data_IF_302647464032
#
_entry.id   IF_302647464032
#
_cell.length_a   1.000
_cell.length_b   1.000
_cell.length_c   1.000
_cell.angle_alpha   90.00
_cell.angle_beta   90.00
_cell.angle_gamma   90.00
#
_symmetry.space_group_name_H-M   'P 1'
#
loop_
_entity.id
_entity.type
_entity.pdbx_description
1 polymer ?
#
# COMPACT_ATOMS: atom_id res chain seq x y z
N UNK A 1 -11.78 13.74 10.70
CA UNK A 1 -11.30 14.06 9.54
C UNK A 1 -9.33 14.33 9.37
N UNK A 2 -9.50 15.48 10.25
CA UNK A 2 -8.39 16.10 10.59
C UNK A 2 -6.90 15.16 11.01
N UNK A 3 -7.20 14.46 11.53
CA UNK A 3 -6.15 13.24 12.66
C UNK A 3 -5.41 12.44 11.28
N UNK A 4 -5.83 11.79 10.35
CA UNK A 4 -5.28 11.00 9.27
C UNK A 4 -4.65 11.89 8.46
N UNK A 5 -5.28 12.92 8.26
CA UNK A 5 -4.33 13.42 7.07
C UNK A 5 -3.60 14.23 7.78
N UNK A 6 -3.33 14.67 8.94
CA UNK A 6 -2.05 15.34 10.17
C UNK A 6 -0.87 13.88 9.68
N UNK A 7 -1.34 12.90 10.00
CA UNK A 7 -0.53 11.71 9.97
C UNK A 7 0.16 11.26 8.74
N UNK A 8 -0.67 11.74 7.86
CA UNK A 8 -0.22 11.00 6.40
C UNK A 8 0.52 12.24 5.85
N UNK A 9 0.91 13.41 6.30
CA UNK A 9 1.20 14.36 5.60
C UNK A 9 2.75 14.26 6.60
N UNK A 10 3.25 13.24 7.61
CA UNK A 10 4.79 13.10 8.04
C UNK A 10 4.86 11.78 7.55
N UNK A 11 5.09 11.63 6.50
CA UNK A 11 5.44 9.75 5.71
C UNK A 11 6.68 9.65 5.76
N UNK A 12 7.66 10.40 6.67
CA UNK A 12 8.67 9.88 7.08
C UNK A 12 8.87 8.68 8.66
N UNK A 13 7.64 10.17 9.51
CA UNK A 13 7.21 9.01 10.36
C UNK A 13 6.74 7.75 10.59
N UNK A 14 5.64 7.53 9.50
CA UNK A 14 4.87 6.76 9.36
C UNK A 14 6.19 5.40 8.61
N UNK A 15 7.04 5.89 7.79
CA UNK A 15 7.89 4.64 7.36
C UNK A 15 9.00 4.39 8.65
N UNK A 16 9.17 4.88 9.17
CA UNK A 16 9.47 4.51 10.37
C UNK A 16 8.76 3.90 11.46
N UNK A 17 7.46 4.08 11.42
CA UNK A 17 6.88 2.83 11.88
C UNK A 17 6.47 1.72 11.16
N UNK A 18 6.29 1.21 10.05
CA UNK A 18 6.13 0.29 8.85
C UNK A 18 6.99 -0.28 9.12
N UNK A 19 8.49 0.12 8.59
CA UNK A 19 9.67 -0.65 9.15
C UNK A 19 9.68 -1.20 10.62
N UNK A 20 9.37 -0.72 11.56
CA UNK A 20 9.27 -1.47 12.54
C UNK A 20 8.63 -2.50 12.90
N UNK A 21 7.38 -2.06 12.51
CA UNK A 21 6.13 -3.06 12.30
C UNK A 21 6.30 -4.16 11.20
N UNK A 22 7.03 -3.94 10.55
CA UNK A 22 7.40 -5.11 9.45
C UNK A 22 8.81 -6.28 10.42
N UNK A 23 9.57 -5.63 10.60
CA UNK A 23 10.63 -6.15 11.47
C UNK A 23 9.58 -6.98 12.54
N UNK A 24 9.15 -6.32 13.59
CA UNK A 24 7.89 -7.37 14.53
C UNK A 24 6.98 -8.21 13.98
N UNK A 25 6.72 -8.12 12.98
CA UNK A 25 6.13 -9.33 12.22
C UNK A 25 6.67 -10.25 12.03
N UNK A 26 7.95 -9.76 10.97
CA UNK A 26 8.87 -10.65 10.65
C UNK A 26 9.42 -11.71 11.46
N UNK A 27 9.75 -10.90 13.02
CA UNK A 27 10.32 -11.56 14.03
C UNK A 27 9.74 -12.89 14.86
N UNK A 28 8.55 -12.69 14.90
CA UNK A 28 7.13 -13.02 15.25
C UNK A 28 6.52 -14.08 14.53
N UNK A 29 6.92 -14.12 13.05
CA UNK A 29 6.47 -15.19 12.41
C UNK A 29 6.24 -16.44 12.73
N UNK A 30 7.82 -17.00 12.89
CA UNK A 30 7.91 -18.37 13.77
C UNK A 30 6.94 -18.73 14.89
N UNK A 31 6.20 -17.62 15.67
CA UNK A 31 5.55 -18.13 16.59
C UNK A 31 4.01 -18.26 16.00
N UNK A 32 3.76 -17.20 15.32
CA UNK A 32 2.51 -16.71 14.52
C UNK A 32 2.34 -18.08 13.48
N UNK A 33 2.69 -18.75 12.86
CA UNK A 33 3.42 -19.99 12.17
C UNK A 33 2.88 -21.03 12.77
N UNK A 34 3.00 -21.23 14.66
CA UNK A 34 3.22 -22.70 15.22
C UNK A 34 1.38 -22.13 15.61
N UNK A 35 0.72 -21.28 16.06
CA UNK A 35 -0.33 -20.41 16.26
C UNK A 35 -1.56 -20.65 15.35
N UNK A 36 -0.81 -20.84 14.22
CA UNK A 36 -1.98 -20.70 12.51
C UNK A 36 -1.94 -19.25 11.95
N UNK A 37 -1.89 -19.13 10.87
CA UNK A 37 -2.07 -17.88 10.49
C UNK A 37 -3.36 -17.78 10.12
N UNK A 38 -4.12 -18.39 9.91
CA UNK A 38 -5.61 -18.11 9.73
C UNK A 38 -6.49 -17.85 11.36
N UNK A 39 -5.77 -18.42 12.12
CA UNK A 39 -6.33 -17.68 13.39
C UNK A 39 -6.19 -16.69 13.53
N UNK A 40 -4.86 -16.26 13.39
CA UNK A 40 -4.30 -14.79 13.78
C UNK A 40 -5.18 -14.20 12.86
N UNK A 41 -5.04 -14.03 11.56
CA UNK A 41 -5.83 -13.51 10.43
C UNK A 41 -7.15 -13.09 11.31
N UNK A 42 -8.09 -13.95 11.50
CA UNK A 42 -9.30 -13.66 12.54
C UNK A 42 -9.28 -12.86 13.59
N UNK A 43 -8.34 -12.75 14.25
CA UNK A 43 -8.40 -11.57 14.99
C UNK A 43 -7.63 -10.48 14.70
N UNK A 44 -6.43 -10.33 13.87
CA UNK A 44 -5.82 -9.25 13.69
C UNK A 44 -6.21 -8.36 12.47
N UNK A 45 -7.63 -9.11 11.99
CA UNK A 45 -8.30 -8.02 10.75
C UNK A 45 -8.97 -7.21 11.18
N UNK A 46 -9.75 -7.26 12.11
CA UNK A 46 -10.26 -6.33 12.59
C UNK A 46 -9.56 -5.02 12.91
N UNK A 47 -8.92 -5.41 14.36
CA UNK A 47 -7.86 -4.13 14.70
C UNK A 47 -6.72 -3.31 13.30
N UNK A 48 -7.11 -4.41 12.41
CA UNK A 48 -6.09 -3.88 11.38
C UNK A 48 -6.42 -2.68 10.27
N UNK A 49 -7.68 -3.44 10.39
CA UNK A 49 -8.65 -2.61 9.53
C UNK A 49 -9.08 -1.03 10.58
N UNK A 50 -9.50 -1.14 11.26
CA UNK A 50 -10.11 -0.05 12.20
C UNK A 50 -8.41 1.01 12.47
N UNK A 51 -7.45 0.38 12.45
CA UNK A 51 -6.50 1.32 12.61
C UNK A 51 -6.05 2.21 11.13
N UNK A 52 -5.95 1.07 9.99
CA UNK A 52 -5.79 1.63 8.57
C UNK A 52 -6.73 2.35 7.98
N UNK A 53 -7.85 1.92 8.56
CA UNK A 53 -8.81 2.90 7.94
C UNK A 53 -8.74 3.89 8.49
N UNK A 54 -8.89 4.74 10.09
CA UNK A 54 -8.79 5.86 10.28
C UNK A 54 -7.28 6.67 9.89
N UNK A 55 -6.09 5.59 9.59
CA UNK A 55 -5.10 7.07 9.62
C UNK A 55 -5.07 7.17 7.89
N UNK A 56 -5.24 6.11 6.78
CA UNK A 56 -4.75 5.91 5.81
C UNK A 56 -6.33 5.63 4.36
N UNK A 57 -7.41 5.92 5.05
CA UNK A 57 -8.40 5.42 4.46
C UNK A 57 -8.75 4.46 3.47
N UNK A 58 -8.03 3.07 4.41
CA UNK A 58 -7.99 1.79 3.90
C UNK A 58 -9.04 1.31 3.49
N UNK A 59 -9.03 0.68 2.19
CA UNK A 59 -9.76 -0.45 1.35
C UNK A 59 -9.78 -1.65 1.71
N UNK A 60 -9.15 -2.51 2.86
CA UNK A 60 -8.59 -4.06 2.94
C UNK A 60 -8.59 -4.25 1.71
N UNK A 61 -7.48 -4.39 0.83
CA UNK A 61 -7.66 -5.08 -0.43
C UNK A 61 -6.50 -6.17 -0.11
N UNK A 62 -6.48 -6.28 1.15
CA UNK A 62 -5.44 -7.52 1.39
C UNK A 62 -3.84 -7.38 1.05
N UNK A 63 -3.37 -6.49 -0.18
CA UNK A 63 -1.98 -6.22 -0.51
C UNK A 63 -1.49 -5.04 0.02
N UNK A 64 -0.94 -4.43 1.23
CA UNK A 64 -0.79 -3.27 1.42
C UNK A 64 0.65 -3.22 0.82
N UNK A 65 0.51 -2.01 -0.27
CA UNK A 65 1.91 -1.38 -0.59
C UNK A 65 1.70 0.04 0.12
N UNK A 66 1.80 0.63 1.24
CA UNK A 66 1.99 1.57 1.48
C UNK A 66 3.55 2.46 1.38
N UNK A 67 3.83 1.40 2.31
CA UNK A 67 5.60 1.72 1.97
C UNK A 67 5.65 2.22 0.34
N UNK A 68 5.53 1.55 -1.03
CA UNK A 68 5.74 2.12 -2.05
C UNK A 68 4.49 3.01 -2.79
N UNK A 69 4.02 3.91 -1.98
CA UNK A 69 2.94 4.70 -2.37
C UNK A 69 2.82 5.82 -1.50
N UNK A 70 4.33 6.40 -0.88
CA UNK A 70 4.45 7.75 -0.28
C UNK A 70 2.94 7.69 1.30
N UNK A 71 3.15 6.24 1.40
CA UNK A 71 2.15 5.64 2.78
C UNK A 71 0.68 6.48 2.48
N UNK A 72 0.68 6.66 1.38
CA UNK A 72 -0.73 6.51 0.72
C UNK A 72 -1.80 5.85 0.20
N UNK A 73 -3.09 4.97 0.58
CA UNK A 73 -3.59 3.89 0.31
C UNK A 73 -3.78 3.97 -1.51
N UNK A 74 -3.46 3.35 -2.23
CA UNK A 74 -3.88 3.72 -3.85
C UNK A 74 -5.25 3.15 -4.05
N UNK A 75 -5.64 2.55 -3.19
CA UNK A 75 -7.48 1.52 -3.71
C UNK A 75 -7.87 2.97 -2.89
N UNK A 76 -7.86 4.08 -2.06
CA UNK A 76 -8.70 5.16 -1.96
C UNK A 76 -8.86 5.75 -3.26
N UNK A 77 -8.33 5.64 -4.56
CA UNK A 77 -8.58 5.93 -6.06
C UNK A 77 -9.80 5.87 -6.04
N UNK A 78 -10.80 6.08 -6.92
CA UNK A 78 -12.01 5.99 -7.21
C UNK A 78 -11.88 4.66 -8.35
N UNK A 79 -10.56 5.02 -9.08
CA UNK A 79 -10.34 4.23 -10.04
C UNK A 79 -10.21 2.75 -9.67
N UNK A 80 -9.52 2.37 -7.97
CA UNK A 80 -8.83 1.54 -7.61
C UNK A 80 -7.79 1.13 -8.50
N UNK A 81 -6.93 1.93 -8.65
CA UNK A 81 -5.54 1.64 -9.47
C UNK A 81 -4.72 1.22 -8.62
N UNK A 82 -3.97 0.37 -8.87
CA UNK A 82 -2.62 -0.29 -7.90
C UNK A 82 -1.18 0.73 -8.95
N UNK A 83 -1.51 1.34 -10.28
CA UNK A 83 -0.43 2.02 -10.01
C UNK A 83 -0.66 3.15 -11.22
N UNK A 84 -0.21 3.98 -10.64
CA UNK A 84 -0.12 6.18 -11.54
C UNK A 84 0.62 5.96 -12.20
N UNK A 85 0.40 7.45 -12.57
CA UNK A 85 -1.03 8.06 -12.63
C UNK A 85 -1.70 7.86 -13.09
N UNK A 86 -3.17 7.96 -13.55
CA UNK A 86 -4.45 7.58 -14.37
C UNK A 86 -4.10 8.80 -15.64
N UNK A 87 -3.66 9.67 -15.51
CA UNK A 87 -3.81 10.53 -16.64
C UNK A 87 -5.13 11.53 -16.47
N UNK A 88 -5.87 11.11 -15.84
CA UNK A 88 -7.55 12.36 -14.56
C UNK A 88 -6.50 13.34 -13.70
N UNK A 89 -5.04 13.87 -13.93
CA UNK A 89 -5.46 14.28 -13.03
C UNK A 89 -5.56 15.95 -13.20
N UNK A 90 -5.90 16.93 -12.93
CA UNK A 90 -6.56 18.45 -12.71
C UNK A 90 -5.37 19.45 -12.85
N UNK A 91 -5.46 20.30 -13.35
CA UNK A 91 -4.48 21.24 -13.88
C UNK A 91 -3.98 22.00 -11.89
N UNK A 92 -4.87 21.75 -11.13
CA UNK A 92 -4.87 22.13 -9.80
C UNK A 92 -4.39 20.72 -8.91
N UNK A 93 -4.04 19.70 -9.54
CA UNK A 93 -3.97 18.48 -8.82
C UNK A 93 -4.92 17.81 -8.04
N UNK A 94 -6.10 17.66 -8.25
CA UNK A 94 -7.27 17.49 -8.31
C UNK A 94 -7.83 16.26 -8.91
N UNK A 95 -8.83 15.42 -8.70
CA UNK A 95 -9.10 14.32 -9.38
C UNK A 95 -9.92 14.78 -10.39
N UNK A 96 -10.07 13.82 -11.51
CA UNK A 96 -10.76 13.95 -12.43
C UNK A 96 -12.88 13.56 -12.19
N UNK A 97 -12.41 12.54 -11.33
CA UNK A 97 -13.90 12.00 -10.54
C UNK A 97 -14.56 12.66 -9.50
N UNK A 98 -13.52 12.90 -9.10
CA UNK A 98 -14.29 14.04 -7.60
C UNK A 98 -13.42 14.97 -7.58
N UNK A 99 -13.75 16.03 -8.39
CA UNK A 99 -13.34 17.79 -8.62
C UNK A 99 -12.69 18.13 -6.75
N UNK A 100 -13.64 17.79 -5.50
CA UNK A 100 -12.70 18.23 -4.51
C UNK A 100 -12.01 17.64 -3.60
N UNK A 101 -11.57 16.39 -4.35
CA UNK A 101 -10.68 15.58 -3.76
C UNK A 101 -9.07 16.02 -3.93
N UNK A 102 -8.18 15.88 -3.76
CA UNK A 102 -6.44 16.21 -4.21
C UNK A 102 -6.19 14.35 -4.64
N UNK A 103 -6.11 14.54 -6.04
CA UNK A 103 -5.48 13.14 -6.25
C UNK A 103 -4.85 11.97 -5.69
N UNK A 104 -4.90 11.23 -5.69
CA UNK A 104 -4.37 9.75 -4.92
C UNK A 104 -3.21 9.47 -4.48
N UNK A 105 -2.44 10.03 -6.19
CA UNK A 105 -1.17 9.69 -6.62
C UNK A 105 -0.43 10.85 -6.95
N UNK A 106 -0.79 12.04 -6.71
CA UNK A 106 -0.37 13.17 -6.08
C UNK A 106 0.20 12.74 -5.19
N UNK A 107 -0.68 12.95 -4.24
CA UNK A 107 -0.07 12.65 -3.19
C UNK A 107 0.73 11.96 -2.64
N UNK A 108 0.18 10.53 -3.14
CA UNK A 108 1.45 10.02 -3.10
C UNK A 108 3.19 9.66 -3.50
N UNK A 109 3.12 10.48 -4.66
CA UNK A 109 4.15 10.83 -5.29
C UNK A 109 5.22 11.86 -4.55
N UNK A 110 4.19 13.46 -3.82
CA UNK A 110 4.33 14.06 -3.13
C UNK A 110 5.17 13.77 -2.12
N UNK A 111 4.32 12.81 -1.34
CA UNK A 111 4.88 12.03 0.44
C UNK A 111 5.80 11.09 0.14
N UNK A 112 6.42 10.37 -1.20
CA UNK A 112 7.39 9.49 -1.57
C UNK A 112 9.02 10.64 -1.39
N UNK A 113 8.63 11.45 -1.57
CA UNK A 113 9.81 12.71 -2.20
C UNK A 113 10.17 12.73 -0.51
N UNK A 114 9.68 12.39 0.65
CA UNK A 114 9.99 13.40 2.03
C UNK A 114 10.30 11.44 2.67
N UNK A 115 10.13 10.77 1.85
CA UNK A 115 10.78 9.48 2.51
C UNK A 115 12.20 8.39 2.22
N UNK A 116 13.03 8.28 3.09
CA UNK A 116 14.30 8.78 2.47
C UNK A 116 14.81 6.62 2.70
N UNK A 117 13.49 5.35 2.67
CA UNK A 117 14.23 4.17 2.99
C UNK A 117 13.23 3.93 1.54
N UNK A 118 11.95 4.05 1.81
CA UNK A 118 11.07 3.33 0.62
C UNK A 118 10.60 4.58 -0.67
N UNK A 119 11.04 5.74 -0.25
CA UNK A 119 10.76 6.32 -1.39
C UNK A 119 10.39 6.28 -3.10
N UNK A 120 11.63 5.68 -3.66
CA UNK A 120 11.90 5.32 -4.53
C UNK A 120 11.13 4.37 -4.99
N UNK A 121 10.80 3.55 -4.55
CA UNK A 121 9.41 2.54 -4.59
C UNK A 121 8.30 3.01 -5.75
N UNK A 122 7.71 4.19 -5.25
CA UNK A 122 6.90 4.81 -6.11
C UNK A 122 6.85 4.56 -7.45
N UNK A 123 8.59 4.69 -8.02
CA UNK A 123 8.49 4.09 -9.36
C UNK A 123 8.30 2.82 -9.75
N UNK A 124 8.31 1.78 -9.05
CA UNK A 124 8.42 0.26 -8.89
C UNK A 124 6.55 -0.30 -9.64
N UNK A 125 6.67 -0.68 -10.63
CA UNK A 125 5.43 -1.43 -11.13
C UNK A 125 5.08 -2.65 -10.39
N UNK A 126 3.99 -2.18 -9.78
CA UNK A 126 3.15 -3.36 -9.00
C UNK A 126 2.68 -3.83 -9.99
N UNK A 127 2.33 -5.50 -9.20
CA UNK A 127 1.40 -6.38 -10.26
C UNK A 127 -0.38 -5.97 -9.35
N UNK A 128 -0.92 -6.44 -10.40
CA UNK A 128 -2.25 -6.23 -10.01
C UNK A 128 -3.08 -6.56 -9.16
N UNK A 129 -3.75 -5.68 -8.24
CA UNK A 129 -4.27 -6.54 -6.94
C UNK A 129 -4.95 -8.00 -7.25
N UNK A 130 -4.64 -9.10 -6.20
CA UNK A 130 -5.43 -10.12 -6.26
C UNK A 130 -6.39 -9.77 -5.12
N UNK A 131 -7.76 -9.56 -6.07
CA UNK A 131 -9.32 -9.56 -5.43
C UNK A 131 -9.43 -10.39 -4.77
N UNK A 132 -9.10 -11.57 -4.71
CA UNK A 132 -9.73 -12.94 -3.71
C UNK A 132 -8.96 -12.61 -2.36
N UNK A 133 -7.88 -11.99 -2.06
CA UNK A 133 -7.73 -11.41 -1.06
C UNK A 133 -8.18 -9.91 -0.21
N UNK A 134 -9.38 -9.63 -0.78
CA UNK A 134 -10.15 -8.61 -0.23
C UNK A 134 -10.63 -9.01 0.63
N UNK A 135 -10.67 -8.17 1.83
CA UNK A 135 -11.03 -8.39 3.62
C UNK A 135 -10.06 -8.74 4.25
N UNK A 136 -9.18 -10.00 3.73
CA UNK A 136 -8.28 -10.07 4.60
C UNK A 136 -6.75 -9.48 5.03
N UNK A 137 -6.16 -9.62 6.10
CA UNK A 137 -4.92 -8.86 7.01
C UNK A 137 -3.89 -9.22 5.90
N UNK A 138 -3.57 -8.25 5.21
CA UNK A 138 -2.16 -7.79 4.87
C UNK A 138 -1.05 -8.20 5.38
N UNK A 139 -1.07 -8.07 6.53
CA UNK A 139 0.20 -8.45 7.50
C UNK A 139 0.40 -9.92 7.31
N UNK A 140 -0.50 -10.52 7.35
CA UNK A 140 -0.79 -12.07 7.29
C UNK A 140 -0.38 -12.76 5.66
N UNK A 141 -0.97 -11.99 5.17
CA UNK A 141 -0.47 -12.03 3.53
C UNK A 141 0.33 -11.88 3.17
N UNK A 142 1.32 -10.92 4.02
CA UNK A 142 2.98 -10.92 3.54
C UNK A 142 3.50 -11.94 4.51
N UNK A 143 3.42 -12.40 5.53
CA UNK A 143 4.08 -13.32 6.05
C UNK A 143 3.65 -14.90 5.03
N UNK A 144 2.87 -14.95 4.78
CA UNK A 144 2.26 -16.18 3.86
C UNK A 144 2.70 -15.87 2.75
N UNK A 145 3.15 -14.71 2.01
CA UNK A 145 3.67 -14.72 1.11
C UNK A 145 2.52 -14.75 -0.09
N UNK A 146 1.33 -14.66 0.47
CA UNK A 146 0.57 -14.83 -0.40
C UNK A 146 0.01 -13.48 -1.39
N UNK A 147 0.55 -12.18 -0.65
CA UNK A 147 0.58 -11.02 -1.39
C UNK A 147 1.58 -10.72 -2.70
N UNK A 148 2.56 -11.66 -3.04
CA UNK A 148 3.49 -12.03 -3.83
C UNK A 148 3.25 -13.02 -5.21
N UNK A 149 1.95 -13.54 -4.79
CA UNK A 149 1.18 -14.31 -5.73
C UNK A 149 0.96 -13.49 -6.53
N UNK A 150 1.64 -13.65 -7.92
CA UNK A 150 0.97 -12.56 -9.37
C UNK A 150 0.53 -13.84 -10.26
N UNK A 151 -0.23 -13.24 -10.98
CA UNK A 151 -1.13 -13.86 -12.38
C UNK A 151 0.18 -14.38 -12.95
N UNK A 152 -0.07 -15.84 -13.75
CA UNK A 152 1.12 -16.11 -14.23
C UNK A 152 1.82 -15.74 -15.82
N UNK A 153 1.06 -14.49 -16.35
CA UNK A 153 1.50 -13.70 -17.38
C UNK A 153 2.00 -12.80 -17.16
N UNK A 154 2.12 -11.98 -15.59
CA UNK A 154 2.46 -11.45 -15.15
C UNK A 154 4.53 -11.25 -15.07
N UNK A 155 4.83 -10.51 -16.39
CA UNK A 155 6.20 -11.02 -16.50
C UNK A 155 6.76 -9.69 -15.46
N UNK A 156 8.10 -9.27 -14.74
CA UNK A 156 8.37 -8.14 -13.69
C UNK A 156 9.51 -7.66 -15.14
N UNK A 157 8.77 -5.91 -14.70
CA UNK A 157 9.83 -4.88 -15.66
C UNK A 157 11.03 -5.05 -15.66
N UNK A 158 11.92 -5.81 -14.58
CA UNK A 158 13.35 -6.07 -14.64
C UNK A 158 13.84 -6.85 -15.51
N UNK A 159 12.85 -7.70 -16.50
CA UNK A 159 13.39 -7.93 -17.34
C UNK A 159 13.40 -7.43 -18.59
N UNK A 160 12.60 -6.66 -18.97
CA UNK A 160 12.62 -5.57 -20.08
C UNK A 160 13.63 -4.70 -20.06
N UNK A 161 14.88 -4.55 -21.01
CA UNK A 161 15.51 -3.73 -21.09
C UNK A 161 15.00 -2.47 -21.57
N UNK A 162 15.22 -1.72 -20.80
CA UNK A 162 14.81 -0.27 -21.09
C UNK A 162 15.85 0.55 -21.85
N UNK A 163 15.49 0.70 -23.32
CA UNK A 163 16.04 0.48 -24.40
C UNK A 163 16.88 1.95 -23.80
N UNK A 164 17.94 2.40 -23.59
CA UNK A 164 18.86 3.31 -23.20
C UNK A 164 18.76 4.32 -24.33
N UNK A 165 17.75 5.69 -24.04
CA UNK A 165 17.57 6.86 -24.48
C UNK A 165 19.39 7.44 -24.87
#
# INVERSE_FOLDING_TARGET
MKFGQWLQNHPHFLEQTYGLTHRVFTMLDPLIAKLGYERVDHWLRGPEEFAKRIVFDCRMCGQCILHSTGMTCSMSCPKNLRNGPCGGVRANGYCEVFPDKPCVWVQAYNRSLEMPLYGDEILVIEPPVNRSLEGSSAWINMLTGQDKVTPKAWESIEIIPLAEK
#
